data_IF_997855875392
#
_entry.id   IF_997855875392
#
_cell.length_a   1.000
_cell.length_b   1.000
_cell.length_c   1.000
_cell.angle_alpha   90.00
_cell.angle_beta   90.00
_cell.angle_gamma   90.00
#
_symmetry.space_group_name_H-M   'P 1'
#
loop_
_entity.id
_entity.type
_entity.pdbx_description
1 polymer ?
#
# COMPACT_ATOMS: atom_id res chain seq x y z
N UNK A 1 -13.67 5.97 -4.55
CA UNK A 1 -13.20 5.00 -4.17
C UNK A 1 -12.37 3.98 -5.11
N UNK A 2 -11.31 3.54 -5.91
CA UNK A 2 -10.57 2.54 -6.73
C UNK A 2 -10.68 0.92 -6.56
N UNK A 3 -11.20 0.64 -7.95
CA UNK A 3 -10.84 -0.85 -7.58
C UNK A 3 -10.11 -1.65 -8.92
N UNK A 4 -9.10 -2.91 -8.87
CA UNK A 4 -8.18 -3.39 -9.54
C UNK A 4 -9.29 -4.76 -9.21
N UNK A 5 -9.89 -5.00 -10.25
CA UNK A 5 -10.37 -6.82 -10.49
C UNK A 5 -9.26 -7.12 -11.24
N UNK A 6 -9.13 -8.34 -10.29
CA UNK A 6 -7.78 -9.55 -10.64
C UNK A 6 -8.10 -10.78 -10.66
N UNK A 7 -8.38 -11.03 -12.49
CA UNK A 7 -9.30 -11.98 -12.82
C UNK A 7 -8.17 -13.35 -12.94
N UNK A 8 -8.85 -14.62 -11.94
CA UNK A 8 -7.94 -15.49 -11.91
C UNK A 8 -9.49 -16.98 -12.18
N UNK A 9 -8.88 -18.26 -12.45
CA UNK A 9 -9.61 -19.41 -12.84
C UNK A 9 -9.53 -19.85 -10.93
N UNK A 10 -10.90 -20.61 -10.53
CA UNK A 10 -11.06 -20.90 -9.24
C UNK A 10 -10.12 -21.86 -8.68
N UNK A 11 -9.47 -22.29 -8.10
CA UNK A 11 -8.81 -23.46 -7.40
C UNK A 11 -8.42 -23.26 -5.69
N UNK A 12 -9.51 -24.23 -5.42
CA UNK A 12 -9.51 -24.97 -4.26
C UNK A 12 -8.81 -24.55 -2.38
N UNK A 13 -9.12 -24.41 -1.53
CA UNK A 13 -9.14 -24.80 -0.17
C UNK A 13 -8.31 -23.66 0.80
N UNK A 14 -8.91 -23.22 1.62
CA UNK A 14 -8.78 -22.53 3.37
C UNK A 14 -7.48 -22.53 3.32
N UNK A 15 -6.91 -24.05 3.75
CA UNK A 15 -5.03 -24.19 3.72
C UNK A 15 -4.41 -23.55 2.77
N UNK A 16 -4.63 -23.84 1.97
CA UNK A 16 -3.63 -23.33 0.47
C UNK A 16 -3.43 -21.90 0.68
N UNK A 17 -4.62 -21.51 1.06
CA UNK A 17 -4.65 -19.93 0.75
C UNK A 17 -3.89 -19.43 2.00
N UNK A 18 -3.92 -19.83 3.28
CA UNK A 18 -2.80 -19.39 4.06
C UNK A 18 -1.44 -19.71 3.88
N UNK A 19 -1.06 -20.56 3.74
CA UNK A 19 0.08 -21.03 3.18
C UNK A 19 0.37 -19.95 2.08
N UNK A 20 -0.18 -19.78 0.95
CA UNK A 20 0.05 -18.63 -0.01
C UNK A 20 0.48 -17.24 0.84
N UNK A 21 -0.37 -16.85 1.70
CA UNK A 21 0.01 -16.17 2.43
C UNK A 21 1.03 -15.44 2.77
N UNK A 22 1.05 -16.52 3.69
CA UNK A 22 2.75 -16.50 4.74
C UNK A 22 3.59 -16.72 3.58
N UNK A 23 3.68 -17.51 2.29
CA UNK A 23 5.07 -17.19 1.39
C UNK A 23 4.78 -15.76 1.28
N UNK A 24 3.91 -15.11 0.60
CA UNK A 24 3.87 -13.73 -0.16
C UNK A 24 3.82 -12.96 0.76
N UNK A 25 3.94 -12.85 2.29
CA UNK A 25 4.00 -11.88 3.35
C UNK A 25 5.72 -11.93 3.57
N UNK A 26 6.17 -13.29 3.45
CA UNK A 26 7.65 -13.20 3.24
C UNK A 26 8.48 -12.36 2.43
N UNK A 27 8.91 -11.22 2.76
CA UNK A 27 9.23 -10.16 2.11
C UNK A 27 10.85 -10.58 2.22
N UNK A 28 11.75 -11.19 1.37
CA UNK A 28 13.10 -10.80 1.24
C UNK A 28 13.91 -9.50 1.16
N UNK A 29 14.46 -9.06 2.06
CA UNK A 29 15.40 -7.29 1.44
C UNK A 29 15.89 -7.75 0.54
N UNK A 30 15.62 -6.57 -0.63
CA UNK A 30 16.14 -6.71 -1.80
C UNK A 30 16.37 -5.39 -2.24
N UNK A 31 17.31 -5.05 -2.69
CA UNK A 31 17.53 -4.21 -3.91
C UNK A 31 16.63 -4.32 -5.41
N UNK A 32 16.05 -3.06 -5.19
CA UNK A 32 15.60 -3.05 -7.10
C UNK A 32 15.44 -1.80 -7.35
N UNK A 33 15.70 -1.49 -9.09
CA UNK A 33 15.73 -0.40 -9.74
C UNK A 33 14.51 -0.29 -10.13
N UNK A 34 14.24 1.45 -10.16
CA UNK A 34 13.02 2.16 -10.59
C UNK A 34 13.62 3.36 -11.35
N UNK A 35 13.38 3.35 -12.58
CA UNK A 35 13.91 4.46 -13.48
C UNK A 35 15.11 4.30 -13.30
N UNK A 36 16.32 3.47 -13.59
CA UNK A 36 17.69 3.53 -13.00
C UNK A 36 18.37 3.54 -11.87
N UNK A 37 17.72 4.62 -10.78
CA UNK A 37 18.05 4.09 -9.69
C UNK A 37 17.91 2.78 -8.95
N UNK A 38 19.10 2.75 -7.36
CA UNK A 38 18.76 1.56 -7.23
C UNK A 38 17.96 1.96 -5.47
N UNK A 39 16.90 1.42 -5.40
CA UNK A 39 16.24 1.56 -4.38
C UNK A 39 16.27 0.10 -3.31
N UNK A 40 16.36 -0.06 -1.56
CA UNK A 40 16.67 -0.78 -0.52
C UNK A 40 14.52 -1.12 -0.37
N UNK A 41 14.12 -2.50 -0.33
CA UNK A 41 12.91 -2.58 0.06
C UNK A 41 12.80 -3.60 0.99
N UNK A 42 12.08 -3.25 1.60
CA UNK A 42 11.61 -4.38 3.06
C UNK A 42 10.24 -4.19 3.48
N UNK A 43 9.94 -5.18 4.50
CA UNK A 43 8.62 -4.91 5.13
C UNK A 43 9.13 -4.15 6.40
N UNK A 44 8.32 -2.96 6.29
CA UNK A 44 8.18 -2.52 7.71
C UNK A 44 8.28 -3.03 8.80
N UNK A 45 9.10 -2.52 10.05
CA UNK A 45 8.92 -3.09 11.60
C UNK A 45 8.49 -1.55 12.12
N UNK A 46 8.15 -1.96 13.72
CA UNK A 46 8.45 -0.76 14.83
C UNK A 46 9.15 0.05 14.30
N UNK A 47 10.55 0.36 14.39
CA UNK A 47 11.57 0.46 14.22
C UNK A 47 11.11 1.69 13.18
N UNK A 48 10.70 1.61 12.37
CA UNK A 48 10.79 2.71 11.06
C UNK A 48 9.27 3.38 11.07
N UNK A 49 8.69 3.62 12.58
CA UNK A 49 7.36 4.19 12.54
C UNK A 49 7.92 5.63 12.72
N UNK A 50 9.16 5.99 13.57
CA UNK A 50 9.34 7.41 13.32
C UNK A 50 9.92 8.02 12.09
N UNK A 51 9.90 7.33 11.44
CA UNK A 51 10.16 7.73 9.72
C UNK A 51 8.92 7.84 8.94
N UNK A 52 8.50 6.77 9.17
CA UNK A 52 7.28 6.57 8.42
C UNK A 52 6.10 7.86 8.67
N UNK A 53 6.39 8.52 10.12
CA UNK A 53 5.39 9.54 10.44
C UNK A 53 6.08 10.61 9.94
N UNK A 54 7.63 10.72 9.54
CA UNK A 54 7.89 12.15 8.91
C UNK A 54 7.60 12.26 7.35
N UNK A 55 7.56 10.86 6.76
CA UNK A 55 6.68 10.96 5.55
C UNK A 55 5.18 11.41 5.61
N UNK A 56 4.33 11.02 6.52
CA UNK A 56 3.41 11.33 6.79
C UNK A 56 3.23 13.18 6.85
N UNK A 57 3.72 13.86 7.47
CA UNK A 57 4.07 15.29 8.15
C UNK A 57 4.36 15.81 6.70
N UNK A 58 5.28 15.17 5.90
CA UNK A 58 6.18 15.91 4.62
C UNK A 58 4.85 15.27 3.66
N UNK A 59 3.79 14.94 3.31
CA UNK A 59 2.99 14.47 2.48
C UNK A 59 2.07 15.48 3.26
N UNK A 60 1.44 15.25 4.19
CA UNK A 60 -0.05 15.62 4.35
C UNK A 60 0.50 16.92 5.24
N UNK A 61 0.88 18.40 5.14
CA UNK A 61 1.76 19.49 5.67
C UNK A 61 1.15 19.21 7.15
N UNK A 62 2.32 18.81 7.61
CA UNK A 62 2.64 18.82 9.30
C UNK A 62 1.74 17.56 9.62
N UNK A 63 0.42 17.05 9.56
CA UNK A 63 -0.48 16.35 10.03
C UNK A 63 0.35 14.66 9.59
N UNK A 64 -0.62 14.03 10.83
CA UNK A 64 -0.11 12.48 10.63
C UNK A 64 -1.21 11.73 10.58
N UNK A 65 -2.25 11.64 9.48
CA UNK A 65 -3.51 11.00 9.87
C UNK A 65 -3.76 9.84 10.71
N UNK A 66 -2.52 9.31 10.80
CA UNK A 66 -2.17 8.07 11.30
C UNK A 66 -1.20 8.29 12.63
N UNK A 67 -1.53 8.00 13.92
CA UNK A 67 -0.51 8.27 14.64
C UNK A 67 0.32 7.12 14.99
N UNK A 68 1.58 7.07 16.31
CA UNK A 68 2.27 5.77 16.28
C UNK A 68 1.58 4.78 16.93
N UNK A 69 0.76 4.59 17.35
CA UNK A 69 0.10 3.58 18.11
C UNK A 69 -1.06 2.69 16.93
N UNK A 70 -1.76 3.74 16.02
CA UNK A 70 -2.17 3.26 15.10
C UNK A 70 -1.45 1.82 13.85
N UNK A 71 0.02 3.00 13.88
CA UNK A 71 1.28 2.09 13.04
C UNK A 71 1.55 0.78 13.33
N UNK A 72 1.62 1.03 14.97
CA UNK A 72 2.22 -0.19 15.99
C UNK A 72 1.62 -1.06 15.78
N UNK A 73 -0.30 -0.91 15.79
CA UNK A 73 -1.26 -1.96 16.03
C UNK A 73 -1.32 -2.74 14.82
N UNK A 74 -1.59 -2.18 13.61
CA UNK A 74 -1.26 -2.49 11.65
C UNK A 74 0.09 -3.35 12.05
N UNK A 75 1.34 -2.92 12.01
CA UNK A 75 2.57 -3.91 12.15
C UNK A 75 2.70 -4.76 12.90
N UNK A 76 2.10 -5.15 13.84
CA UNK A 76 1.53 -6.18 15.35
C UNK A 76 0.89 -7.37 14.09
N UNK A 77 -0.26 -7.01 13.03
CA UNK A 77 -0.99 -8.02 12.77
C UNK A 77 -0.28 -8.81 11.61
N UNK A 78 0.78 -9.23 11.55
CA UNK A 78 1.23 -10.09 10.44
C UNK A 78 0.67 -11.04 9.39
N UNK A 79 -0.80 -11.36 10.28
CA UNK A 79 -1.26 -12.28 9.56
C UNK A 79 -2.13 -12.06 8.40
N UNK A 80 -2.36 -10.37 8.50
CA UNK A 80 -3.66 -9.91 7.44
C UNK A 80 -3.24 -8.49 7.03
N UNK A 81 -2.07 -8.22 7.03
CA UNK A 81 -1.44 -7.05 7.01
C UNK A 81 -0.19 -6.84 6.41
N UNK A 82 0.28 -6.03 5.07
CA UNK A 82 1.63 -5.88 4.72
C UNK A 82 1.75 -4.84 4.80
N UNK A 83 3.31 -4.35 5.39
CA UNK A 83 3.31 -2.98 5.23
C UNK A 83 5.05 -3.07 4.88
N UNK A 84 5.21 -1.79 3.76
CA UNK A 84 6.55 -1.99 3.14
C UNK A 84 7.59 -0.53 2.71
N UNK A 85 8.27 -0.56 3.02
CA UNK A 85 9.04 0.79 3.40
C UNK A 85 9.89 0.14 2.06
N UNK A 86 10.36 1.78 1.34
CA UNK A 86 11.40 2.02 0.03
C UNK A 86 12.63 2.86 0.54
N UNK A 87 13.74 2.86 0.64
CA UNK A 87 14.85 3.54 1.60
C UNK A 87 15.52 3.86 0.36
N UNK A 88 16.14 4.92 0.26
CA UNK A 88 17.81 5.32 -0.86
C UNK A 88 18.43 5.77 0.67
N UNK A 89 19.97 5.77 0.09
CA UNK A 89 20.94 5.66 1.04
C UNK A 89 20.99 5.98 2.23
N UNK A 90 20.11 4.83 2.73
CA UNK A 90 19.08 4.14 4.19
C UNK A 90 18.36 5.32 4.72
N UNK A 91 17.91 6.32 4.10
CA UNK A 91 16.79 7.28 4.40
C UNK A 91 15.34 6.88 3.74
N UNK A 92 14.41 6.56 4.33
CA UNK A 92 13.05 6.03 4.14
C UNK A 92 12.23 7.41 2.98
N UNK A 93 12.01 6.72 1.77
CA UNK A 93 11.71 7.40 0.68
C UNK A 93 9.59 7.64 0.73
N UNK A 94 9.43 6.29 1.48
CA UNK A 94 8.38 6.28 1.20
C UNK A 94 7.65 4.71 1.63
N UNK A 95 6.62 4.86 2.16
CA UNK A 95 5.64 3.28 2.29
C UNK A 95 4.59 2.92 2.04
N UNK A 96 4.28 1.75 1.89
CA UNK A 96 2.90 1.49 1.70
C UNK A 96 2.31 0.54 2.81
N UNK A 97 0.74 0.64 2.76
CA UNK A 97 0.03 -0.61 4.14
C UNK A 97 -1.07 -0.59 3.36
N UNK A 98 -0.82 -2.37 3.34
CA UNK A 98 -2.31 -3.23 3.16
C UNK A 98 -2.84 -3.65 3.95
N UNK A 99 -4.65 -4.40 4.32
CA UNK A 99 -5.07 -5.14 4.87
C UNK A 99 -5.26 -6.33 3.80
N UNK A 100 -5.65 -7.87 3.95
CA UNK A 100 -6.14 -8.29 3.30
C UNK A 100 -7.06 -9.42 3.85
N UNK A 101 -8.24 -9.59 3.20
CA UNK A 101 -9.26 -10.24 3.59
C UNK A 101 -9.48 -11.94 2.73
N UNK A 102 -9.38 -12.70 3.61
CA UNK A 102 -9.53 -13.69 2.87
C UNK A 102 -10.69 -14.35 2.64
N UNK A 103 -12.03 -14.02 3.25
CA UNK A 103 -13.55 -14.47 3.16
C UNK A 103 -13.60 -13.40 1.59
N UNK A 104 -13.32 -12.09 1.68
CA UNK A 104 -13.99 -11.26 0.23
C UNK A 104 -12.88 -11.31 -0.43
N UNK A 105 -11.71 -12.08 -0.56
CA UNK A 105 -10.50 -12.62 -1.50
C UNK A 105 -10.77 -10.75 -1.80
N UNK A 106 -10.01 -10.19 -1.02
CA UNK A 106 -9.86 -8.41 -1.79
C UNK A 106 -8.87 -7.81 -0.44
N UNK A 107 -7.86 -7.37 -1.38
CA UNK A 107 -7.06 -6.39 -0.46
C UNK A 107 -7.01 -5.14 -0.97
N UNK A 108 -6.69 -4.44 0.43
CA UNK A 108 -7.36 -2.81 0.32
C UNK A 108 -5.86 -2.05 0.93
N UNK A 109 -5.41 -1.37 -0.10
CA UNK A 109 -4.32 -0.17 0.34
C UNK A 109 -4.79 0.73 1.32
N UNK A 110 -4.43 0.94 2.82
CA UNK A 110 -4.91 1.84 3.15
C UNK A 110 -4.53 3.05 3.89
N UNK A 111 -3.24 3.13 2.97
CA UNK A 111 -2.25 4.34 2.81
C UNK A 111 -0.85 3.94 1.53
N UNK A 112 -0.48 4.96 1.15
CA UNK A 112 0.74 4.91 1.04
C UNK A 112 0.72 6.74 0.55
N UNK A 113 1.87 6.63 0.65
CA UNK A 113 2.82 7.88 0.97
C UNK A 113 4.72 8.05 0.52
N UNK A 114 4.87 8.91 -0.54
CA UNK A 114 6.38 9.28 -0.76
C UNK A 114 6.95 10.92 -0.47
N UNK A 115 7.57 10.88 0.18
CA UNK A 115 8.61 11.92 0.29
C UNK A 115 7.99 12.88 -1.07
N UNK A 116 7.72 14.49 -1.07
CA UNK A 116 7.49 15.06 -2.33
C UNK A 116 8.51 14.95 -3.34
N UNK A 117 9.49 15.34 -2.05
CA UNK A 117 10.86 15.34 -3.99
C UNK A 117 10.85 14.04 -4.07
N UNK A 118 10.48 12.53 -4.16
CA UNK A 118 10.60 11.63 -4.61
C UNK A 118 9.83 11.08 -5.41
N UNK A 119 8.41 12.11 -5.56
CA UNK A 119 7.18 11.76 -5.90
C UNK A 119 7.39 11.96 -7.71
N UNK A 120 6.92 11.22 -8.74
CA UNK A 120 6.88 11.19 -9.91
C UNK A 120 8.21 10.63 -10.92
N UNK A 121 8.54 10.07 -9.94
CA UNK A 121 9.54 8.76 -9.97
C UNK A 121 9.26 7.38 -10.22
N UNK A 122 8.18 6.64 -10.48
CA UNK A 122 7.71 5.36 -10.65
C UNK A 122 7.51 4.72 -8.98
N UNK A 123 8.32 5.35 -8.13
CA UNK A 123 8.21 4.82 -6.46
C UNK A 123 6.89 4.52 -6.41
N UNK A 124 5.62 5.25 -6.13
CA UNK A 124 4.26 5.06 -6.05
C UNK A 124 3.85 3.82 -6.72
N UNK A 125 4.29 3.63 -7.89
CA UNK A 125 3.62 2.86 -8.98
C UNK A 125 4.64 1.61 -8.83
N UNK A 126 5.17 1.58 -8.15
CA UNK A 126 6.04 0.24 -8.19
C UNK A 126 5.44 -0.65 -6.34
N UNK A 127 5.54 0.52 -5.46
CA UNK A 127 4.90 -0.29 -4.33
C UNK A 127 3.09 -0.09 -4.67
N UNK A 128 2.80 0.10 -5.53
CA UNK A 128 1.03 -0.23 -5.44
C UNK A 128 1.15 -1.42 -6.43
N UNK A 129 1.86 -1.66 -7.45
CA UNK A 129 2.07 -2.86 -8.54
C UNK A 129 2.53 -4.02 -7.59
N UNK A 130 3.54 -3.46 -6.10
CA UNK A 130 4.15 -5.04 -5.50
C UNK A 130 2.74 -5.53 -4.58
N UNK A 131 2.06 -4.87 -4.29
CA UNK A 131 0.71 -5.11 -3.22
C UNK A 131 -0.41 -5.80 -4.48
N UNK A 132 -0.87 -5.62 -5.45
CA UNK A 132 -1.23 -5.68 -6.41
C UNK A 132 -0.66 -7.14 -7.13
N UNK A 133 0.59 -7.57 -6.92
CA UNK A 133 1.41 -8.62 -7.45
C UNK A 133 0.91 -9.87 -5.96
N UNK A 134 1.21 -9.54 -5.05
CA UNK A 134 0.99 -9.81 -3.72
C UNK A 134 -0.70 -10.89 -4.01
N UNK A 135 -1.44 -10.00 -3.98
CA UNK A 135 -2.96 -10.20 -4.18
C UNK A 135 -3.51 -11.12 -5.10
N UNK A 136 -2.59 -11.66 -6.11
CA UNK A 136 -2.57 -12.01 -7.55
C UNK A 136 -2.13 -13.16 -6.94
N UNK A 137 -0.50 -13.12 -6.06
CA UNK A 137 -0.13 -14.74 -6.04
C UNK A 137 -0.85 -15.22 -5.12
N UNK A 138 -1.76 -15.20 -3.50
CA UNK A 138 -2.69 -15.36 -3.27
C UNK A 138 -4.09 -15.55 -3.71
N UNK A 139 -4.14 -15.40 -5.04
CA UNK A 139 -5.68 -15.81 -5.79
C UNK A 139 -6.46 -15.03 -5.49
N UNK A 140 -6.08 -13.13 -4.83
CA UNK A 140 -7.13 -12.66 -4.57
C UNK A 140 -7.88 -12.10 -5.65
N UNK A 141 -9.19 -11.47 -5.73
CA UNK A 141 -10.27 -11.19 -7.01
C UNK A 141 -10.30 -10.04 -6.90
N UNK A 142 -9.44 -8.89 -6.15
CA UNK A 142 -9.63 -7.48 -6.16
C UNK A 142 -8.85 -6.57 -5.31
N UNK A 143 -8.16 -5.48 -5.50
CA UNK A 143 -7.08 -4.49 -4.77
C UNK A 143 -8.19 -3.44 -4.64
N UNK A 144 -8.52 -2.70 -4.12
CA UNK A 144 -9.27 -1.37 -3.20
C UNK A 144 -8.46 -0.33 -2.74
N UNK A 145 -8.91 0.98 -3.08
CA UNK A 145 -7.88 1.67 -2.51
C UNK A 145 -8.66 2.98 -1.98
N UNK A 146 -8.90 3.80 -1.21
CA UNK A 146 -9.65 5.08 -1.39
C UNK A 146 -8.53 6.46 -1.45
N UNK A 147 -9.23 7.25 -2.57
CA UNK A 147 -8.54 8.54 -2.43
C UNK A 147 -9.10 9.85 -2.98
N UNK A 148 -8.70 10.94 -1.80
CA UNK A 148 -9.49 12.21 -1.68
C UNK A 148 -9.64 12.67 -2.99
N UNK A 149 -10.68 13.36 -3.25
CA UNK A 149 -11.45 14.21 -4.89
C UNK A 149 -10.47 15.12 -5.31
N UNK A 150 -9.61 16.07 -4.21
CA UNK A 150 -8.77 16.76 -4.55
C UNK A 150 -7.24 16.17 -5.20
N UNK A 151 -6.91 14.75 -4.81
CA UNK A 151 -5.57 13.98 -5.00
C UNK A 151 -5.78 13.62 -6.54
N UNK A 152 -5.91 14.79 -7.85
CA UNK A 152 -5.93 14.35 -8.94
C UNK A 152 -4.68 13.73 -9.74
N UNK A 153 -3.49 13.99 -9.03
CA UNK A 153 -2.21 13.66 -9.51
C UNK A 153 -2.39 12.24 -8.74
N UNK A 154 -2.62 11.27 -7.79
CA UNK A 154 -2.93 10.16 -7.35
C UNK A 154 -3.65 9.42 -8.26
N UNK A 155 -4.82 9.88 -8.32
CA UNK A 155 -6.15 9.21 -9.57
C UNK A 155 -5.82 8.72 -10.63
N UNK A 156 -4.62 10.11 -10.93
CA UNK A 156 -4.14 9.66 -12.89
C UNK A 156 -3.23 8.30 -12.34
N UNK A 157 -2.52 8.22 -11.31
CA UNK A 157 -1.63 7.42 -11.15
C UNK A 157 -2.22 6.21 -11.05
N UNK A 158 -3.09 5.55 -10.42
CA UNK A 158 -4.24 4.59 -10.07
C UNK A 158 -4.86 4.18 -11.45
N UNK A 159 -5.36 5.09 -12.27
CA UNK A 159 -5.68 4.93 -13.77
C UNK A 159 -4.91 4.34 -14.64
N UNK A 160 -3.69 5.23 -14.55
CA UNK A 160 -2.75 4.34 -15.12
C UNK A 160 -2.34 3.12 -14.90
N UNK A 161 -2.44 2.70 -13.72
CA UNK A 161 -2.09 1.20 -13.46
C UNK A 161 -3.48 0.23 -13.07
N UNK A 162 -4.48 0.75 -13.63
CA UNK A 162 -5.22 -0.08 -14.14
C UNK A 162 -6.49 -0.02 -13.32
N UNK A 163 -6.62 1.01 -12.14
CA UNK A 163 -7.86 0.72 -10.93
C UNK A 163 -8.63 1.30 -12.32
N UNK A 164 -10.14 1.27 -11.61
CA UNK A 164 -11.26 1.58 -11.99
C UNK A 164 -11.80 2.29 -10.87
N UNK A 165 -12.54 3.60 -11.02
CA UNK A 165 -13.60 4.17 -10.34
C UNK A 165 -14.50 3.83 -10.04
N UNK A 166 -15.25 2.83 -8.89
CA UNK A 166 -16.11 2.40 -8.62
C UNK A 166 -16.99 3.29 -8.06
N UNK A 167 -16.78 4.62 -7.15
CA UNK A 167 -17.87 5.33 -6.73
C UNK A 167 -17.22 6.40 -5.59
N UNK A 168 -17.95 7.16 -5.19
CA UNK A 168 -17.75 8.13 -4.33
C UNK A 168 -18.05 7.68 -2.49
N UNK A 169 -17.22 7.72 -2.11
CA UNK A 169 -17.57 7.75 -0.60
C UNK A 169 -17.73 9.21 0.11
N UNK A 170 -19.08 9.95 0.43
CA UNK A 170 -19.44 11.17 0.78
C UNK A 170 -18.74 11.58 2.06
N UNK A 171 -17.88 12.58 2.39
CA UNK A 171 -17.31 12.83 3.35
C UNK A 171 -16.69 11.80 4.25
N UNK A 172 -15.76 11.14 3.56
CA UNK A 172 -14.93 9.84 4.04
C UNK A 172 -13.75 10.23 5.21
N UNK A 173 -13.33 11.34 4.87
CA UNK A 173 -12.07 12.19 5.46
C UNK A 173 -12.15 12.63 6.39
N UNK A 174 -11.68 12.40 7.32
CA UNK A 174 -11.95 12.37 8.97
C UNK A 174 -11.22 14.30 8.86
N UNK A 175 -12.07 15.09 9.23
CA UNK A 175 -11.87 16.96 9.86
C UNK A 175 -11.82 17.75 8.79
N UNK A 176 -11.67 17.41 7.45
CA UNK A 176 -12.11 18.26 6.21
C UNK A 176 -13.66 17.97 5.75
N UNK A 177 -14.08 16.60 5.72
CA UNK A 177 -14.94 15.82 5.15
C UNK A 177 -15.36 15.86 4.00
N UNK A 178 -13.82 15.86 3.68
CA UNK A 178 -13.85 15.52 2.01
C UNK A 178 -14.33 13.84 1.86
N UNK A 179 -14.77 14.12 0.39
CA UNK A 179 -15.65 13.15 -0.64
C UNK A 179 -14.07 12.24 -0.82
#
# INVERSE_FOLDING_TARGET
>A
MFDKLINWAQGTLFNRTRRLREEAFEIAHHNVVIEGQSYFVAQATNTDIPEILMVERAVYDGQTPWDRTAFANELRRKVDRLYLVIRHNDQLMGFIGASFNDRAKTAHISNVAILPEYQNQGIGSFLIEAIVRKAQFIEYKKVTLEVRKSNINAQALYLKIGFENVGLKKGYYFGDHED
#
